data_IF_428115975012
#
_entry.id   IF_428115975012
#
_cell.length_a   1.000
_cell.length_b   1.000
_cell.length_c   1.000
_cell.angle_alpha   90.00
_cell.angle_beta   90.00
_cell.angle_gamma   90.00
#
_symmetry.space_group_name_H-M   'P 1'
#
loop_
_entity.id
_entity.type
_entity.pdbx_description
1 polymer ?
#
# COMPACT_ATOMS: atom_id res chain seq x y z
N UNK A 1 -4.63 -9.24 -1.59
CA UNK A 1 -3.74 -9.38 -0.75
C UNK A 1 -3.68 -10.81 0.30
N UNK A 2 -3.74 -11.86 0.03
CA UNK A 2 -3.65 -13.66 0.26
C UNK A 2 -2.52 -14.16 -0.23
N UNK A 3 -1.81 -13.99 -0.47
CA UNK A 3 -0.41 -14.63 -1.03
C UNK A 3 0.58 -15.07 0.18
N UNK A 4 0.62 -13.80 0.33
CA UNK A 4 1.17 -14.40 2.04
C UNK A 4 1.25 -14.97 2.65
N UNK A 5 -0.06 -15.38 3.09
CA UNK A 5 -0.30 -16.79 3.76
C UNK A 5 -0.10 -18.20 3.29
N UNK A 6 0.04 -18.28 1.88
CA UNK A 6 0.14 -19.26 1.06
C UNK A 6 1.74 -19.24 0.73
N UNK A 7 3.10 -18.29 1.10
CA UNK A 7 4.38 -18.61 1.31
C UNK A 7 4.98 -19.35 1.75
N UNK A 8 6.74 -19.24 0.88
CA UNK A 8 6.81 -20.63 1.55
C UNK A 8 7.32 -20.09 3.26
N UNK A 9 7.57 -18.79 3.21
CA UNK A 9 7.53 -18.69 4.64
C UNK A 9 6.89 -19.00 5.81
N UNK A 10 5.03 -18.88 5.19
CA UNK A 10 3.84 -18.68 5.86
C UNK A 10 3.85 -20.92 5.38
N UNK A 11 4.62 -21.38 4.73
CA UNK A 11 4.55 -23.10 5.36
C UNK A 11 5.68 -23.49 6.10
N UNK A 12 6.20 -22.46 6.40
CA UNK A 12 7.83 -22.60 6.81
C UNK A 12 7.29 -22.74 8.78
N UNK A 13 6.72 -21.54 8.79
CA UNK A 13 5.77 -21.78 10.10
C UNK A 13 4.83 -22.46 10.25
N UNK A 14 4.01 -22.86 9.33
CA UNK A 14 2.85 -24.29 9.65
C UNK A 14 3.50 -25.16 10.04
N UNK A 15 4.69 -25.65 9.70
CA UNK A 15 5.47 -26.68 9.66
C UNK A 15 6.23 -26.97 11.18
N UNK A 16 6.72 -25.62 11.70
CA UNK A 16 7.35 -25.26 12.92
C UNK A 16 6.69 -25.28 13.90
N UNK A 17 5.62 -24.76 13.91
CA UNK A 17 4.06 -24.95 14.75
C UNK A 17 3.54 -25.25 14.59
N UNK A 18 3.55 -26.83 14.01
CA UNK A 18 2.16 -27.64 13.88
C UNK A 18 1.40 -28.21 15.05
N UNK A 19 2.16 -28.34 15.99
CA UNK A 19 1.48 -28.88 17.58
C UNK A 19 0.90 -28.09 18.15
N UNK A 20 1.24 -26.94 18.18
CA UNK A 20 0.88 -25.70 18.75
C UNK A 20 -0.41 -25.17 18.02
N UNK A 21 -0.42 -25.40 16.74
CA UNK A 21 -1.61 -24.89 16.03
C UNK A 21 -2.88 -25.81 16.05
N UNK A 22 -2.14 -27.12 15.99
CA UNK A 22 -3.42 -28.25 15.96
C UNK A 22 -3.74 -28.81 17.41
N UNK A 23 -3.16 -27.87 18.32
CA UNK A 23 -3.73 -28.32 19.73
C UNK A 23 -4.61 -27.10 20.45
N UNK A 24 -4.27 -25.79 19.47
CA UNK A 24 -5.00 -24.79 19.50
C UNK A 24 -6.45 -24.67 18.88
N UNK A 25 -5.81 -25.85 17.39
CA UNK A 25 -7.25 -26.27 16.57
C UNK A 25 -8.53 -26.77 17.58
N UNK A 26 -7.92 -28.01 18.32
CA UNK A 26 -8.82 -28.46 19.04
C UNK A 26 -9.57 -27.83 20.24
N UNK A 27 -8.50 -27.25 21.24
CA UNK A 27 -8.89 -26.19 22.31
C UNK A 27 -10.01 -25.48 21.96
N UNK A 28 -9.75 -25.32 20.30
CA UNK A 28 -10.54 -23.57 20.56
C UNK A 28 -12.02 -24.61 19.44
N UNK A 29 -11.93 -25.40 19.25
CA UNK A 29 -12.75 -25.82 18.06
C UNK A 29 -13.13 -25.33 16.96
N UNK A 30 -11.58 -24.80 15.94
CA UNK A 30 -11.34 -24.08 15.21
C UNK A 30 -10.78 -24.94 14.05
N UNK A 31 -11.79 -25.78 13.49
CA UNK A 31 -10.99 -26.46 12.28
C UNK A 31 -10.46 -26.16 10.99
N UNK A 32 -9.58 -26.59 10.59
CA UNK A 32 -9.09 -25.40 9.58
C UNK A 32 -8.31 -24.40 10.02
N UNK A 33 -8.19 -24.24 11.66
CA UNK A 33 -7.56 -22.97 11.90
C UNK A 33 -6.51 -22.20 10.91
N UNK A 34 -6.55 -20.88 10.15
CA UNK A 34 -5.97 -20.40 9.36
C UNK A 34 -4.51 -19.74 9.84
N UNK A 35 -3.51 -19.40 9.68
CA UNK A 35 -2.02 -18.73 10.45
C UNK A 35 -2.72 -17.07 10.62
N UNK A 36 -3.69 -16.29 10.09
CA UNK A 36 -4.38 -15.25 10.38
C UNK A 36 -5.40 -15.32 11.63
N UNK A 37 -5.68 -16.32 11.70
CA UNK A 37 -6.16 -16.28 13.36
C UNK A 37 -6.13 -16.39 14.53
N UNK A 38 -4.68 -16.77 14.11
CA UNK A 38 -3.70 -16.75 15.64
C UNK A 38 -3.75 -15.34 15.82
N UNK A 39 -3.69 -14.44 15.55
CA UNK A 39 -3.65 -13.05 15.96
C UNK A 39 -4.81 -13.04 17.12
N UNK A 40 -6.24 -13.15 17.02
CA UNK A 40 -7.42 -13.07 17.43
C UNK A 40 -7.21 -13.88 19.02
N UNK A 41 -6.77 -15.05 19.03
CA UNK A 41 -5.97 -16.23 19.95
C UNK A 41 -5.13 -15.19 21.04
N UNK A 42 -4.07 -14.70 20.47
CA UNK A 42 -3.19 -13.80 20.73
C UNK A 42 -3.92 -12.77 21.39
N UNK A 43 -4.71 -12.16 20.93
CA UNK A 43 -4.65 -11.07 21.21
C UNK A 43 -5.60 -10.63 22.63
N UNK A 44 -6.60 -12.15 22.64
CA UNK A 44 -7.90 -12.40 23.41
C UNK A 44 -7.45 -12.94 24.66
N UNK A 45 -6.44 -13.97 24.67
CA UNK A 45 -5.85 -14.17 26.15
C UNK A 45 -4.36 -13.13 26.61
N UNK A 46 -3.96 -12.56 25.72
CA UNK A 46 -3.16 -11.32 26.36
C UNK A 46 -3.87 -10.25 27.37
N UNK A 47 -5.44 -9.75 26.32
CA UNK A 47 -6.36 -8.75 27.28
C UNK A 47 -6.38 -9.63 28.08
N UNK A 48 -6.94 -10.86 28.19
CA UNK A 48 -7.40 -10.98 29.61
C UNK A 48 -6.17 -11.40 30.86
N UNK A 49 -5.22 -11.80 30.39
CA UNK A 49 -4.02 -11.81 30.98
C UNK A 49 -3.59 -10.34 32.07
N UNK A 50 -3.97 -9.08 30.98
CA UNK A 50 -3.42 -7.74 31.59
C UNK A 50 -4.83 -7.57 32.50
N UNK A 51 -5.69 -8.06 32.49
CA UNK A 51 -7.17 -7.39 33.06
C UNK A 51 -7.18 -8.65 34.57
N UNK A 52 -6.23 -9.68 34.80
CA UNK A 52 -6.35 -10.84 35.41
C UNK A 52 -7.78 -11.53 35.68
N UNK A 53 -8.41 -11.36 34.19
CA UNK A 53 -9.67 -12.36 34.31
C UNK A 53 -8.70 -13.85 33.98
N UNK A 54 -9.44 -14.56 34.24
CA UNK A 54 -8.97 -16.28 34.52
C UNK A 54 -9.22 -17.09 33.22
N UNK A 55 -8.19 -17.26 32.61
CA UNK A 55 -8.17 -18.28 31.61
C UNK A 55 -8.61 -19.60 31.71
N UNK A 56 -8.91 -20.43 30.93
CA UNK A 56 -9.63 -21.59 30.53
C UNK A 56 -8.63 -22.68 31.27
N UNK A 57 -8.81 -23.59 31.53
CA UNK A 57 -8.13 -24.52 32.35
C UNK A 57 -7.22 -25.61 31.56
N UNK A 58 -7.24 -25.31 30.42
CA UNK A 58 -5.84 -25.88 29.69
C UNK A 58 -4.77 -24.91 29.42
N UNK A 59 -4.96 -23.51 29.30
CA UNK A 59 -4.23 -22.59 29.23
C UNK A 59 -3.39 -22.20 30.80
N UNK A 60 -2.10 -22.12 30.85
CA UNK A 60 -1.02 -22.28 31.43
C UNK A 60 -0.07 -20.68 30.85
N UNK A 61 0.77 -20.42 31.77
CA UNK A 61 2.17 -19.20 31.29
C UNK A 61 2.62 -19.89 29.99
N UNK A 62 2.98 -21.14 30.48
CA UNK A 62 3.80 -22.52 29.29
C UNK A 62 3.07 -22.30 28.14
N UNK A 63 1.72 -22.38 27.78
CA UNK A 63 0.77 -22.20 26.63
C UNK A 63 1.01 -20.94 25.70
N UNK A 64 0.75 -20.33 27.12
CA UNK A 64 0.54 -19.11 26.51
C UNK A 64 1.85 -18.29 25.82
N UNK A 65 2.61 -18.73 26.43
CA UNK A 65 4.74 -18.19 26.05
C UNK A 65 4.59 -18.90 24.53
N UNK A 66 4.13 -19.90 24.40
CA UNK A 66 4.10 -21.05 22.85
C UNK A 66 3.16 -19.81 21.78
N UNK A 67 1.97 -19.40 22.32
CA UNK A 67 1.00 -18.55 21.79
C UNK A 67 1.68 -17.07 21.14
N UNK A 68 2.65 -16.99 22.00
CA UNK A 68 3.47 -15.50 21.87
C UNK A 68 4.32 -16.00 20.57
N UNK A 69 5.22 -17.09 20.76
CA UNK A 69 6.15 -17.09 19.89
C UNK A 69 5.76 -17.48 18.34
N UNK A 70 4.75 -18.42 18.75
CA UNK A 70 3.69 -18.39 17.08
C UNK A 70 3.24 -16.99 16.82
N UNK A 71 2.96 -16.09 17.03
CA UNK A 71 2.14 -14.59 17.07
C UNK A 71 3.29 -14.09 16.38
N UNK A 72 4.58 -13.93 16.93
CA UNK A 72 5.48 -13.03 16.44
C UNK A 72 5.74 -13.42 15.60
N UNK A 73 6.21 -14.47 15.13
CA UNK A 73 6.28 -15.13 13.79
C UNK A 73 5.44 -14.86 12.50
N UNK A 74 3.98 -14.98 12.52
CA UNK A 74 2.95 -15.38 11.86
C UNK A 74 2.86 -13.35 11.54
N UNK A 75 3.00 -12.58 12.50
CA UNK A 75 2.88 -11.51 12.31
C UNK A 75 3.88 -10.53 10.98
N UNK A 76 4.76 -11.30 11.07
CA UNK A 76 5.70 -10.81 10.30
C UNK A 76 5.16 -11.07 8.86
N UNK A 77 4.76 -12.11 8.25
CA UNK A 77 3.92 -12.10 7.60
C UNK A 77 2.95 -11.11 6.49
N UNK A 78 2.48 -10.13 7.19
CA UNK A 78 1.96 -9.33 6.95
C UNK A 78 2.66 -7.90 6.14
N UNK A 79 4.37 -8.19 6.34
CA UNK A 79 4.82 -7.01 6.40
C UNK A 79 6.05 -7.60 5.72
N UNK A 80 6.70 -9.00 5.67
CA UNK A 80 7.91 -9.44 4.83
C UNK A 80 8.02 -9.06 3.29
N UNK A 81 7.04 -8.81 2.62
CA UNK A 81 7.57 -8.87 1.00
C UNK A 81 7.58 -7.16 0.48
N UNK A 82 7.97 -7.20 -0.34
CA UNK A 82 8.45 -5.67 -1.28
C UNK A 82 7.11 -4.95 -1.09
N UNK A 83 6.28 -5.78 -1.79
CA UNK A 83 4.33 -4.88 -2.16
C UNK A 83 3.93 -4.82 -1.15
N UNK A 84 4.37 -5.68 0.00
CA UNK A 84 3.74 -5.36 1.50
C UNK A 84 3.91 -4.10 1.94
N UNK A 85 5.59 -4.34 2.47
CA UNK A 85 6.30 -2.80 2.67
C UNK A 85 5.72 -1.80 2.31
N UNK A 86 5.48 -1.30 0.59
CA UNK A 86 5.69 -0.18 -0.17
C UNK A 86 3.49 0.10 -0.24
N UNK A 87 3.19 -0.63 0.26
CA UNK A 87 1.46 -0.28 0.09
C UNK A 87 0.90 -0.37 1.59
N UNK A 88 1.90 -0.81 2.82
CA UNK A 88 1.36 -0.46 4.19
C UNK A 88 2.20 0.55 4.58
N UNK A 89 3.74 0.12 5.33
CA UNK A 89 4.73 0.64 5.99
C UNK A 89 4.88 1.60 5.41
N UNK A 90 5.06 1.93 3.86
CA UNK A 90 5.60 2.70 2.61
C UNK A 90 5.23 4.41 3.14
N UNK A 91 4.04 4.24 2.55
CA UNK A 91 2.61 5.10 2.98
C UNK A 91 3.41 6.06 3.74
N UNK A 92 3.68 5.97 5.20
CA UNK A 92 3.78 6.73 6.43
C UNK A 92 5.31 6.94 6.21
N UNK A 93 6.42 6.32 5.89
CA UNK A 93 7.59 6.61 5.47
C UNK A 93 8.07 7.33 4.49
N UNK A 94 6.90 7.28 3.72
CA UNK A 94 7.58 8.49 2.76
C UNK A 94 6.83 10.07 2.97
N UNK A 95 5.98 9.89 3.96
CA UNK A 95 4.68 11.18 4.34
C UNK A 95 6.57 11.74 5.62
N UNK A 96 7.13 11.14 6.04
CA UNK A 96 8.02 11.15 7.24
C UNK A 96 9.51 12.00 6.27
N UNK A 97 9.65 10.94 5.54
CA UNK A 97 10.73 11.68 4.77
C UNK A 97 10.13 13.12 3.93
N UNK A 98 8.80 12.91 3.57
CA UNK A 98 8.58 14.59 2.99
C UNK A 98 8.67 15.82 4.09
N UNK A 99 8.54 15.22 5.58
CA UNK A 99 8.40 16.15 6.51
C UNK A 99 10.05 16.67 6.52
N UNK A 100 11.08 15.33 6.65
CA UNK A 100 12.19 15.94 6.86
C UNK A 100 12.79 16.63 5.64
N UNK A 101 13.02 16.57 4.72
CA UNK A 101 13.19 17.15 3.34
C UNK A 101 12.49 18.56 3.46
N UNK A 102 11.03 18.85 3.99
CA UNK A 102 10.28 19.90 4.00
C UNK A 102 11.18 21.05 5.31
N UNK A 103 11.81 20.26 6.13
CA UNK A 103 12.39 21.38 7.09
C UNK A 103 13.73 21.06 6.44
N UNK A 104 14.37 21.18 6.06
CA UNK A 104 15.90 21.42 5.31
C UNK A 104 15.57 22.37 4.17
N UNK A 105 14.66 22.02 2.58
CA UNK A 105 14.20 23.02 2.13
C UNK A 105 13.92 24.26 2.85
N UNK A 106 12.93 24.19 3.82
CA UNK A 106 12.51 25.61 4.54
C UNK A 106 11.02 25.58 4.51
N UNK A 107 10.41 24.76 3.52
CA UNK A 107 8.46 24.74 3.21
C UNK A 107 7.88 24.59 4.38
N UNK A 108 8.45 23.62 5.35
CA UNK A 108 7.57 23.49 6.85
C UNK A 108 7.67 24.33 7.61
N UNK A 109 8.84 25.60 7.15
CA UNK A 109 9.01 26.92 8.63
C UNK A 109 9.47 25.98 9.43
N UNK A 110 9.85 27.06 10.51
CA UNK A 110 11.18 27.41 11.56
C UNK A 110 10.70 26.76 12.62
N UNK A 111 9.23 26.92 12.78
CA UNK A 111 8.36 26.22 14.16
C UNK A 111 8.39 24.43 14.37
N UNK A 112 8.15 24.17 13.12
CA UNK A 112 7.93 23.09 13.34
C UNK A 112 9.00 21.75 13.13
N UNK A 113 9.03 21.41 14.42
CA UNK A 113 10.11 20.52 15.37
C UNK A 113 9.60 19.03 15.77
N UNK A 114 8.33 18.94 15.83
CA UNK A 114 8.12 17.47 16.21
C UNK A 114 6.92 17.23 15.62
N UNK A 115 6.37 16.11 15.17
CA UNK A 115 5.73 15.41 14.87
C UNK A 115 5.03 13.97 15.72
N UNK A 116 3.52 13.82 15.84
CA UNK A 116 3.78 12.57 16.61
C UNK A 116 2.14 11.86 15.82
N UNK A 117 2.39 10.64 15.49
CA UNK A 117 1.18 10.15 14.98
C UNK A 117 0.99 8.63 16.24
N UNK A 118 -0.53 9.11 16.64
CA UNK A 118 -0.90 8.02 17.28
C UNK A 118 -1.22 6.75 16.60
N UNK A 119 -1.13 5.71 16.46
CA UNK A 119 -1.51 4.57 15.33
C UNK A 119 -1.42 3.59 16.26
N UNK A 120 -1.16 2.22 15.41
CA UNK A 120 -1.60 1.09 15.55
C UNK A 120 -0.06 0.46 15.86
N UNK A 121 -0.06 -0.97 16.57
CA UNK A 121 0.99 -2.05 16.42
C UNK A 121 1.58 -2.39 15.29
N UNK A 122 0.56 -2.66 14.47
CA UNK A 122 0.51 -2.93 12.69
C UNK A 122 1.23 -1.47 12.13
N UNK A 123 0.70 -0.47 12.61
CA UNK A 123 2.03 0.44 11.96
C UNK A 123 3.04 0.73 12.42
N UNK A 124 3.52 0.64 13.59
CA UNK A 124 4.78 0.47 14.04
C UNK A 124 5.48 -0.63 13.06
N UNK A 125 4.88 -2.29 13.24
CA UNK A 125 5.20 -3.32 12.98
C UNK A 125 5.73 -2.98 11.29
N UNK A 126 4.69 -2.32 10.17
CA UNK A 126 5.00 -2.52 9.41
C UNK A 126 6.28 -1.07 9.04
N UNK A 127 6.15 0.06 9.60
CA UNK A 127 7.32 0.69 9.84
C UNK A 127 8.51 0.49 9.40
N UNK A 128 8.80 -0.18 10.87
CA UNK A 128 10.09 -1.39 11.09
C UNK A 128 10.12 -2.04 9.81
N UNK A 129 9.69 -2.64 9.29
CA UNK A 129 9.54 -3.98 8.56
C UNK A 129 9.70 -3.16 7.11
N UNK A 130 9.50 -1.70 6.95
CA UNK A 130 9.91 -1.03 5.86
C UNK A 130 10.88 -0.39 6.11
N UNK A 131 11.30 0.22 7.12
CA UNK A 131 12.68 0.61 7.49
C UNK A 131 13.83 -1.38 7.16
N UNK A 132 13.38 -2.08 7.13
CA UNK A 132 13.90 -3.26 7.11
C UNK A 132 14.31 -3.83 8.47
N UNK A 133 14.23 -3.17 9.45
CA UNK A 133 13.93 -3.89 10.72
C UNK A 133 12.67 -4.72 11.17
N UNK A 134 13.29 -6.17 11.02
CA UNK A 134 12.12 -7.38 11.55
C UNK A 134 12.26 -7.52 13.24
N UNK A 135 11.18 -7.00 13.93
CA UNK A 135 10.97 -7.58 15.12
C UNK A 135 10.82 -9.02 15.98
N UNK A 136 11.65 -9.03 16.66
CA UNK A 136 11.58 -10.52 16.88
C UNK A 136 10.11 -10.88 17.86
N UNK A 137 9.75 -9.91 18.69
CA UNK A 137 8.77 -9.52 19.75
C UNK A 137 7.72 -8.08 19.03
N UNK A 138 6.41 -9.11 18.75
CA UNK A 138 5.45 -8.20 18.16
C UNK A 138 5.11 -6.38 18.61
N UNK A 139 5.16 -5.14 18.45
CA UNK A 139 4.64 -4.60 19.09
C UNK A 139 3.79 -4.09 20.25
N UNK A 140 4.40 -3.98 21.39
CA UNK A 140 3.40 -4.19 22.77
C UNK A 140 2.86 -2.71 22.75
N UNK A 141 1.97 -2.33 23.74
CA UNK A 141 1.46 -1.11 24.21
C UNK A 141 1.90 -0.03 24.92
N UNK A 142 1.38 0.96 24.35
CA UNK A 142 2.30 2.50 24.54
C UNK A 142 3.65 2.04 23.77
N UNK A 143 4.36 0.86 23.01
CA UNK A 143 5.74 1.33 21.82
C UNK A 143 5.83 2.76 21.37
N UNK A 144 6.76 3.40 21.09
CA UNK A 144 6.83 4.35 20.46
C UNK A 144 8.27 4.01 19.41
N UNK A 145 8.18 4.52 17.97
CA UNK A 145 9.44 4.68 17.61
C UNK A 145 9.83 6.23 17.32
N UNK A 146 10.98 6.64 17.45
CA UNK A 146 11.54 7.90 17.51
C UNK A 146 12.35 7.96 16.50
N UNK A 147 12.54 8.73 15.21
CA UNK A 147 12.64 8.97 13.76
C UNK A 147 13.07 10.44 13.61
N UNK A 148 14.35 10.29 14.57
CA UNK A 148 15.12 11.77 14.46
C UNK A 148 16.30 12.16 13.04
N UNK A 149 16.22 13.34 13.07
CA UNK A 149 16.80 14.24 11.95
C UNK A 149 17.94 15.24 13.00
N UNK A 150 19.07 14.73 12.63
CA UNK A 150 20.19 15.71 13.08
C UNK A 150 21.03 16.66 12.40
N UNK A 151 21.35 17.81 12.93
CA UNK A 151 22.30 18.36 11.71
C UNK A 151 23.53 18.06 12.54
N UNK A 152 24.43 17.68 11.64
CA UNK A 152 25.97 17.86 11.78
C UNK A 152 26.55 18.91 11.66
N UNK A 153 28.17 19.32 12.30
CA UNK A 153 28.61 20.07 11.96
C UNK A 153 29.18 20.83 10.84
N UNK A 154 28.99 19.81 9.59
CA UNK A 154 29.43 20.07 8.10
C UNK A 154 27.77 20.00 7.60
N UNK A 155 26.65 20.45 7.97
CA UNK A 155 25.44 20.73 7.69
C UNK A 155 24.76 19.54 7.23
N UNK A 156 25.67 18.41 7.20
CA UNK A 156 25.06 16.69 7.03
C UNK A 156 23.36 16.46 7.59
N UNK A 157 22.47 16.32 7.39
CA UNK A 157 21.28 15.78 7.35
C UNK A 157 21.28 13.77 7.89
N UNK A 158 21.58 13.80 9.08
CA UNK A 158 21.82 12.59 9.82
C UNK A 158 20.61 11.60 10.26
N UNK A 159 20.41 10.44 9.90
CA UNK A 159 18.42 10.16 10.55
C UNK A 159 19.24 9.10 11.60
N UNK A 160 18.37 9.10 12.88
CA UNK A 160 18.24 7.80 13.64
C UNK A 160 17.17 7.25 13.92
N UNK A 161 17.02 6.22 14.46
CA UNK A 161 16.10 5.33 14.64
C UNK A 161 16.16 4.84 16.27
N UNK A 162 14.71 5.19 16.64
CA UNK A 162 14.97 4.66 18.61
C UNK A 162 13.46 3.68 18.30
N UNK A 163 13.87 2.93 19.50
CA UNK A 163 12.44 2.20 20.14
C UNK A 163 12.25 2.25 21.01
N UNK A 164 10.99 2.72 21.59
CA UNK A 164 10.76 2.35 23.57
C UNK A 164 9.99 1.24 23.17
N UNK A 165 10.33 0.16 23.82
CA UNK A 165 9.48 -0.55 23.70
C UNK A 165 9.15 -0.92 25.52
N UNK A 166 9.74 -0.48 26.46
CA UNK A 166 9.57 -1.20 27.90
C UNK A 166 8.85 0.75 28.52
N UNK A 167 8.39 -0.04 29.21
CA UNK A 167 7.89 0.88 30.06
C UNK A 167 9.16 1.63 30.89
N UNK A 168 8.64 2.65 31.55
CA UNK A 168 9.40 3.35 33.29
C UNK A 168 10.90 2.85 33.08
N UNK A 169 11.57 2.31 32.01
CA UNK A 169 13.05 2.36 31.65
C UNK A 169 13.49 3.18 30.74
N UNK A 170 14.67 4.40 31.10
CA UNK A 170 15.40 5.07 30.25
C UNK A 170 16.19 4.35 29.24
N UNK A 171 15.64 3.31 28.38
CA UNK A 171 16.17 2.95 27.79
C UNK A 171 15.74 2.83 26.21
N UNK A 172 16.72 3.28 25.56
CA UNK A 172 16.03 3.64 23.73
C UNK A 172 16.80 2.93 23.08
N UNK A 173 16.56 1.70 21.80
CA UNK A 173 17.03 1.07 21.32
C UNK A 173 16.94 1.61 20.14
N UNK A 174 18.35 1.68 20.18
CA UNK A 174 18.94 2.50 18.50
C UNK A 174 19.19 1.07 17.50
N UNK A 175 18.03 1.01 16.49
CA UNK A 175 17.94 0.74 15.22
C UNK A 175 19.17 0.93 13.74
N UNK A 176 20.02 -0.06 14.00
CA UNK A 176 20.62 0.37 12.23
C UNK A 176 19.64 -0.25 11.34
N UNK A 177 19.48 1.04 10.67
CA UNK A 177 18.54 0.48 9.44
C UNK A 177 19.31 0.26 8.26
N UNK A 178 19.18 -1.13 7.86
CA UNK A 178 19.82 -1.84 7.17
C UNK A 178 19.70 -1.52 5.63
N UNK A 179 20.92 -1.57 4.88
CA UNK A 179 21.22 -0.41 3.60
C UNK A 179 21.72 0.73 3.46
N UNK A 180 21.58 1.33 5.15
CA UNK A 180 22.04 2.30 4.93
C UNK A 180 23.31 2.81 5.94
N UNK A 181 24.28 3.01 4.90
CA UNK A 181 25.65 3.29 6.17
C UNK A 181 25.86 4.04 7.09
N UNK A 182 26.47 4.10 8.08
CA UNK A 182 27.02 4.93 8.94
C UNK A 182 28.01 6.10 8.40
N UNK A 183 27.74 7.29 8.33
CA UNK A 183 26.55 8.20 9.00
C UNK A 183 25.27 7.81 8.30
N UNK A 184 24.03 7.21 8.60
CA UNK A 184 22.97 7.01 7.88
C UNK A 184 22.29 9.01 7.42
N UNK A 185 22.62 9.40 6.36
CA UNK A 185 22.17 10.74 5.83
C UNK A 185 21.09 10.97 5.31
N UNK A 186 20.10 11.53 5.25
CA UNK A 186 18.90 11.64 4.40
C UNK A 186 18.77 11.23 3.23
N UNK A 187 19.46 11.84 2.46
CA UNK A 187 19.55 10.96 1.19
C UNK A 187 19.85 10.00 0.37
N UNK A 188 20.96 9.21 1.28
CA UNK A 188 21.15 7.95 1.15
C UNK A 188 20.12 7.22 1.70
N UNK A 189 19.48 7.39 2.66
CA UNK A 189 18.34 7.05 3.31
C UNK A 189 17.01 6.81 2.25
N UNK A 190 16.58 8.14 1.69
CA UNK A 190 15.90 8.61 0.93
C UNK A 190 15.59 7.45 -0.84
N UNK A 191 17.13 7.27 -1.22
CA UNK A 191 17.48 6.72 -2.00
C UNK A 191 17.28 5.09 -2.04
N UNK A 192 17.48 4.63 -1.17
CA UNK A 192 17.58 3.11 -0.15
C UNK A 192 16.16 2.54 -0.26
N UNK A 193 15.15 3.44 0.12
CA UNK A 193 13.82 3.01 0.17
C UNK A 193 12.66 3.69 -0.39
N UNK A 194 13.51 5.11 -1.29
CA UNK A 194 12.59 4.83 -2.21
C UNK A 194 11.47 3.91 -3.07
N UNK A 195 12.23 2.94 -3.60
CA UNK A 195 11.30 1.58 -4.20
C UNK A 195 9.77 0.95 -3.42
N UNK A 196 10.03 1.89 -1.89
CA UNK A 196 9.10 1.47 -0.89
C UNK A 196 7.77 2.62 -0.93
N UNK A 197 8.27 4.04 -1.78
CA UNK A 197 7.09 4.88 -1.91
C UNK A 197 6.18 4.54 -3.17
N UNK A 198 5.27 4.36 -2.93
CA UNK A 198 3.62 4.48 -3.84
C UNK A 198 3.91 5.34 -4.93
N UNK A 199 3.66 5.15 -6.16
CA UNK A 199 3.79 6.42 -7.16
C UNK A 199 2.03 6.65 -7.08
N UNK A 200 1.43 5.67 -6.96
CA UNK A 200 -0.13 5.91 -6.98
C UNK A 200 -0.74 4.77 -6.28
N UNK A 201 -0.46 4.94 -4.89
CA UNK A 201 -1.24 3.96 -4.11
C UNK A 201 -2.63 3.54 -3.97
N UNK A 202 -3.63 4.50 -5.01
CA UNK A 202 -4.66 3.94 -5.21
C UNK A 202 -4.45 2.69 -6.41
N UNK A 203 -3.94 3.11 -7.77
CA UNK A 203 -3.96 2.45 -8.87
C UNK A 203 -2.86 0.63 -8.38
N UNK A 204 -1.84 0.97 -7.49
CA UNK A 204 -1.46 -0.08 -7.13
C UNK A 204 -1.95 -0.77 -6.37
N UNK A 205 -2.94 -0.59 -5.34
CA UNK A 205 -4.38 -1.35 -4.70
C UNK A 205 -4.89 -1.94 -5.30
N UNK A 206 -5.18 -1.41 -6.66
CA UNK A 206 -6.07 -2.00 -8.06
C UNK A 206 -7.56 -1.32 -7.40
N UNK A 207 -7.29 -0.11 -7.22
CA UNK A 207 -8.47 0.80 -6.46
C UNK A 207 -9.32 1.62 -7.52
N UNK A 208 -8.52 1.70 -8.68
CA UNK A 208 -8.89 2.33 -9.72
C UNK A 208 -9.80 1.86 -10.40
N UNK A 209 -11.50 1.73 -10.67
CA UNK A 209 -11.95 1.52 -11.62
C UNK A 209 -11.75 2.26 -13.17
N UNK A 210 -11.51 1.53 -14.49
CA UNK A 210 -11.54 1.51 -15.35
C UNK A 210 -12.46 2.38 -16.14
N UNK A 211 -13.73 2.99 -15.14
CA UNK A 211 -14.89 3.53 -15.26
C UNK A 211 -15.03 4.81 -16.84
N UNK A 212 -13.31 5.11 -16.69
CA UNK A 212 -13.16 6.31 -17.67
C UNK A 212 -13.01 5.67 -18.73
N UNK A 213 -12.64 4.69 -18.98
CA UNK A 213 -12.13 3.58 -20.43
C UNK A 213 -13.50 2.99 -20.69
N UNK A 214 -14.56 2.46 -19.69
CA UNK A 214 -15.87 1.57 -20.04
C UNK A 214 -17.04 3.34 -20.89
N UNK A 215 -16.26 4.31 -20.09
CA UNK A 215 -17.01 5.71 -20.67
C UNK A 215 -16.97 5.72 -22.26
N UNK A 216 -15.44 6.16 -22.12
CA UNK A 216 -15.16 6.29 -23.77
C UNK A 216 -15.45 5.22 -24.62
N UNK A 217 -15.43 3.68 -24.17
CA UNK A 217 -15.88 2.64 -25.16
C UNK A 217 -17.22 2.74 -25.66
N UNK A 218 -18.05 3.29 -24.27
CA UNK A 218 -19.39 3.20 -24.92
C UNK A 218 -19.56 4.28 -25.67
N UNK A 219 -19.18 5.86 -26.09
CA UNK A 219 -19.02 7.02 -26.34
C UNK A 219 -18.88 6.39 -27.37
N UNK A 220 -17.61 5.93 -28.14
CA UNK A 220 -17.06 5.34 -28.93
C UNK A 220 -18.38 4.42 -30.22
N UNK A 221 -19.21 3.32 -29.74
CA UNK A 221 -19.85 2.89 -29.81
C UNK A 221 -21.10 3.45 -30.29
N UNK A 222 -21.74 4.39 -29.65
CA UNK A 222 -22.77 5.15 -29.65
C UNK A 222 -22.49 5.79 -30.82
N UNK A 223 -21.56 6.80 -30.79
CA UNK A 223 -20.85 7.23 -32.26
C UNK A 223 -20.79 6.42 -33.63
N UNK A 224 -20.18 5.31 -33.01
CA UNK A 224 -20.23 4.27 -34.59
C UNK A 224 -21.69 4.09 -35.18
N UNK A 225 -22.81 3.70 -34.24
CA UNK A 225 -23.77 3.34 -34.42
C UNK A 225 -24.86 4.57 -34.85
N UNK A 226 -24.90 5.37 -34.75
CA UNK A 226 -25.39 6.57 -34.99
C UNK A 226 -24.76 6.95 -37.05
N UNK A 227 -23.35 7.14 -36.85
CA UNK A 227 -22.85 7.30 -38.27
C UNK A 227 -23.51 5.98 -38.96
N UNK A 228 -23.22 5.06 -38.91
CA UNK A 228 -23.74 3.77 -39.32
C UNK A 228 -25.37 3.70 -39.67
N UNK A 229 -26.00 4.19 -38.34
CA UNK A 229 -27.62 4.38 -39.04
C UNK A 229 -27.82 5.40 -40.28
N UNK A 230 -27.24 6.86 -40.08
CA UNK A 230 -26.90 7.75 -40.80
C UNK A 230 -26.88 7.54 -41.85
N UNK A 231 -25.78 6.67 -42.38
CA UNK A 231 -25.67 6.16 -43.52
C UNK A 231 -26.07 5.28 -44.20
N UNK A 232 -26.84 4.44 -43.50
CA UNK A 232 -27.81 3.61 -44.00
C UNK A 232 -29.14 4.44 -44.62
N UNK A 233 -29.40 5.13 -43.74
CA UNK A 233 -30.45 5.89 -44.00
C UNK A 233 -30.40 7.01 -45.21
N UNK A 234 -29.25 7.62 -45.16
CA UNK A 234 -28.73 8.39 -46.74
C UNK A 234 -29.28 7.31 -47.83
N UNK A 235 -28.21 5.81 -47.73
CA UNK A 235 -28.15 5.22 -48.84
C UNK A 235 -29.56 4.24 -49.06
N UNK A 236 -30.64 4.71 -48.11
CA UNK A 236 -32.03 4.24 -48.46
C UNK A 236 -32.63 5.27 -49.53
N UNK A 237 -32.57 6.57 -48.77
CA UNK A 237 -32.75 8.13 -49.09
C UNK A 237 -32.73 7.92 -51.08
N UNK A 238 -31.11 7.56 -51.01
CA UNK A 238 -30.81 7.76 -52.70
C UNK A 238 -31.17 6.65 -53.69
N UNK A 239 -31.96 5.50 -53.15
CA UNK A 239 -32.05 3.85 -53.51
C UNK A 239 -33.88 4.66 -54.05
N UNK A 240 -34.40 5.34 -53.27
CA UNK A 240 -35.85 6.00 -53.24
C UNK A 240 -35.81 6.91 -54.05
N UNK A 241 -34.76 7.61 -54.98
CA UNK A 241 -34.84 9.18 -55.42
C UNK A 241 -35.46 8.16 -57.16
N UNK A 242 -36.36 9.48 -57.66
CA UNK A 242 -36.67 8.65 -58.81
C UNK A 242 -35.64 8.73 -60.15
N UNK A 243 -35.47 8.26 -60.73
CA UNK A 243 -34.42 8.40 -62.00
C UNK A 243 -34.79 9.21 -62.87
N UNK A 244 -35.08 10.52 -62.64
CA UNK A 244 -35.12 11.41 -63.60
C UNK A 244 -34.21 11.13 -65.07
N UNK A 245 -34.76 10.68 -66.24
CA UNK A 245 -34.04 10.97 -67.79
C UNK A 245 -34.50 11.98 -68.33
N UNK A 246 -33.01 12.85 -68.75
CA UNK A 246 -33.08 13.70 -69.76
C UNK A 246 -31.54 13.62 -70.40
N UNK A 247 -32.14 13.49 -71.70
CA UNK A 247 -31.00 13.39 -72.79
C UNK A 247 -31.10 14.49 -73.86
N UNK A 248 -29.49 14.98 -74.22
CA UNK A 248 -29.95 15.46 -75.14
C UNK A 248 -28.85 17.04 -75.25
N UNK A 249 -27.46 17.36 -75.38
CA UNK A 249 -27.02 17.41 -76.26
C UNK A 249 -26.79 19.20 -76.78
N UNK A 250 -25.91 19.27 -76.27
CA UNK A 250 -24.76 20.37 -77.74
C UNK A 250 -25.23 22.26 -77.68
N UNK A 251 -24.80 22.63 -77.21
CA UNK A 251 -23.89 24.02 -78.19
C UNK A 251 -22.95 24.82 -77.21
N UNK A 252 -21.24 24.80 -77.40
CA UNK A 252 -20.38 25.61 -76.83
C UNK A 252 -19.88 27.34 -77.84
N UNK A 253 -19.71 27.60 -77.52
CA UNK A 253 -19.70 29.08 -76.58
C UNK A 253 -19.58 30.33 -77.36
N UNK A 254 -19.54 31.29 -76.59
CA UNK A 254 -19.18 32.64 -77.15
C UNK A 254 -18.49 34.15 -75.72
N UNK A 255 -17.38 34.59 -75.82
CA UNK A 255 -16.69 35.07 -75.50
C UNK A 255 -17.46 36.99 -75.06
N UNK A 256 -16.60 37.24 -74.64
CA UNK A 256 -17.28 38.86 -73.85
C UNK A 256 -17.08 39.70 -72.64
N UNK A 257 -15.95 39.93 -72.43
CA UNK A 257 -15.60 41.34 -71.90
C UNK A 257 -15.84 42.22 -70.32
N UNK A 258 -14.83 42.65 -69.99
CA UNK A 258 -15.12 44.26 -69.23
C UNK A 258 -15.25 44.01 -67.84
N UNK A 259 -14.39 44.22 -67.27
CA UNK A 259 -13.86 44.94 -66.13
C UNK A 259 -14.56 46.03 -65.48
N UNK A 260 -14.61 46.22 -64.29
CA UNK A 260 -14.09 47.64 -63.40
C UNK A 260 -14.54 47.63 -61.65
N UNK A 261 -13.32 47.85 -60.79
CA UNK A 261 -13.12 48.47 -59.96
C UNK A 261 -13.80 47.38 -58.77
#
# INVERSE_FOLDING_TARGET
>A
MNEQWKSKKANAIRKKFAVELQFLSQKLNLPNMELKATWAIYDNFFCEKQHNISWPVWLNSTIFEKIIDLYNEVSQLEFHTETLRRLRGGTLLEEIMHRFRGKVDGSLGKEAKFYAYSAHDSTVAALLATLGVFYDIYPKYATCLLIEMHRMPNETRVIRLFHKNETDIDNLIEYSIPGCDSPCTLENLNKDLSKYFPEDWKQECGLKSNLKIAYLVMILGLLTSTIFSSTMLILEKYRKKPKFSGHGEDAEPMLGAEDSD
#
